data_IF_808925769326
#
_entry.id   IF_808925769326
#
_cell.length_a   1.000
_cell.length_b   1.000
_cell.length_c   1.000
_cell.angle_alpha   90.00
_cell.angle_beta   90.00
_cell.angle_gamma   90.00
#
_symmetry.space_group_name_H-M   'P 1'
#
loop_
_entity.id
_entity.type
_entity.pdbx_description
1 polymer ?
#
# COMPACT_ATOMS: atom_id res chain seq x y z
N UNK A 1 -10.75 9.12 5.16
CA UNK A 1 -9.84 8.89 6.16
C UNK A 1 -8.05 8.44 4.73
N UNK A 2 -6.94 8.18 5.67
CA UNK A 2 -5.54 7.82 5.21
C UNK A 2 -5.98 6.95 3.34
N UNK A 3 -6.14 6.18 3.70
CA UNK A 3 -6.39 5.26 2.29
C UNK A 3 -7.50 5.73 1.50
N UNK A 4 -8.37 6.51 1.58
CA UNK A 4 -8.79 6.86 0.55
C UNK A 4 -8.27 7.97 -0.14
N UNK A 5 -7.70 8.73 0.70
CA UNK A 5 -6.83 9.84 0.21
C UNK A 5 -5.52 9.10 -0.55
N UNK A 6 -4.63 8.34 -0.25
CA UNK A 6 -3.98 7.63 -1.16
C UNK A 6 -4.63 7.23 -2.14
N UNK A 7 -4.94 6.37 -2.40
CA UNK A 7 -5.88 5.91 -3.49
C UNK A 7 -6.50 6.80 -5.03
N UNK A 8 -6.49 8.07 -3.77
CA UNK A 8 -7.04 9.00 -4.79
C UNK A 8 -6.35 9.30 -5.51
N UNK A 9 -5.42 9.63 -4.73
CA UNK A 9 -4.17 11.16 -5.36
C UNK A 9 -2.64 10.18 -5.91
N UNK A 10 -2.73 8.80 -5.02
CA UNK A 10 -1.84 8.17 -5.78
C UNK A 10 -2.11 6.93 -6.21
N UNK A 11 -2.94 6.38 -7.45
CA UNK A 11 -3.47 5.07 -7.61
C UNK A 11 -2.13 4.37 -7.67
N UNK A 12 -1.18 4.11 -8.53
CA UNK A 12 -0.39 3.24 -8.70
C UNK A 12 0.36 2.94 -7.55
N UNK A 13 0.81 3.95 -6.91
CA UNK A 13 1.75 3.40 -5.71
C UNK A 13 0.20 2.60 -4.82
N UNK A 14 -0.50 3.33 -5.09
CA UNK A 14 -1.90 2.37 -3.84
C UNK A 14 -1.93 1.01 -3.94
N UNK A 15 -2.02 1.05 -5.76
CA UNK A 15 -2.48 -0.67 -6.41
C UNK A 15 -1.29 -1.84 -6.17
N UNK A 16 0.34 -0.86 -5.94
CA UNK A 16 1.46 -2.05 -6.15
C UNK A 16 1.23 -2.28 -4.59
N UNK A 17 0.98 -1.27 -3.77
CA UNK A 17 1.31 -1.75 -2.08
C UNK A 17 0.23 -2.79 -1.94
N UNK A 18 -0.81 -2.80 -2.25
CA UNK A 18 -2.08 -3.55 -2.38
C UNK A 18 -1.69 -4.72 -2.41
N UNK A 19 -1.11 -4.95 -3.93
CA UNK A 19 -0.73 -6.46 -4.59
C UNK A 19 0.47 -6.21 -3.21
N UNK A 20 1.33 -5.70 -3.08
CA UNK A 20 2.71 -6.14 -1.99
C UNK A 20 1.78 -7.04 -0.70
N UNK A 21 1.04 -6.00 -0.03
CA UNK A 21 0.52 -6.59 0.64
C UNK A 21 -0.31 -8.06 0.64
N UNK A 22 -0.63 -8.14 -0.06
CA UNK A 22 -1.93 -9.23 -0.50
C UNK A 22 -0.67 -9.97 -0.55
N UNK A 23 0.53 -10.39 -1.04
CA UNK A 23 1.12 -11.66 -1.47
C UNK A 23 2.34 -11.36 0.08
N UNK A 24 2.14 -10.75 0.63
CA UNK A 24 2.51 -11.05 1.96
C UNK A 24 1.58 -11.47 3.13
N UNK A 25 0.64 -11.12 3.21
CA UNK A 25 -0.12 -12.12 3.74
C UNK A 25 -0.42 -13.07 3.93
N UNK A 26 -0.47 -13.50 2.35
CA UNK A 26 -0.71 -15.36 1.67
C UNK A 26 1.15 -15.92 2.46
N UNK A 27 2.16 -15.37 1.58
CA UNK A 27 3.68 -15.64 1.78
C UNK A 27 3.47 -16.27 3.61
N UNK A 28 3.27 -15.16 4.48
CA UNK A 28 3.38 -15.54 6.30
C UNK A 28 2.18 -15.74 6.63
N UNK A 29 1.42 -15.89 6.17
CA UNK A 29 0.24 -16.23 6.51
C UNK A 29 -0.54 -15.01 8.24
N UNK A 30 -0.24 -13.90 7.70
CA UNK A 30 -0.26 -13.26 8.59
C UNK A 30 -1.56 -12.18 7.70
N UNK A 31 -2.58 -11.24 8.80
CA UNK A 31 -3.57 -11.01 8.48
C UNK A 31 -2.59 -8.95 8.15
N UNK A 32 -2.42 -8.83 6.91
CA UNK A 32 -2.10 -6.90 7.42
C UNK A 32 -3.78 -6.20 7.52
N UNK A 33 -3.18 -5.69 7.91
CA UNK A 33 -4.71 -4.23 7.95
C UNK A 33 -4.60 -3.58 6.79
N UNK A 34 -5.84 -2.67 6.61
CA UNK A 34 -5.70 -2.12 5.63
C UNK A 34 -5.08 -1.04 5.77
N UNK A 35 -5.11 -0.01 6.86
CA UNK A 35 -4.19 0.91 7.14
C UNK A 35 -2.68 0.44 6.63
N UNK A 36 -1.84 -0.70 6.53
CA UNK A 36 -0.64 -1.10 6.52
C UNK A 36 -0.62 -0.68 4.82
N UNK A 37 -1.87 -1.33 4.00
CA UNK A 37 -1.31 -1.19 2.98
C UNK A 37 -1.46 0.94 2.55
N UNK A 38 -1.80 1.68 3.00
CA UNK A 38 -1.58 2.80 3.12
C UNK A 38 -0.19 3.08 3.20
N UNK A 39 0.09 3.03 4.43
CA UNK A 39 1.48 3.49 4.73
C UNK A 39 2.76 2.49 3.64
N UNK A 40 2.64 1.92 3.17
CA UNK A 40 3.51 1.29 2.35
C UNK A 40 3.13 1.78 0.45
N UNK A 41 1.92 2.73 0.76
CA UNK A 41 1.54 3.24 -0.70
C UNK A 41 2.03 4.56 -0.63
N UNK A 42 2.67 5.27 0.62
CA UNK A 42 3.03 6.44 0.70
C UNK A 42 4.54 6.28 0.69
N UNK A 43 4.95 5.28 1.45
CA UNK A 43 6.42 5.11 1.15
C UNK A 43 6.65 4.96 -0.44
N UNK A 44 5.95 3.94 -0.91
CA UNK A 44 6.49 4.18 -2.68
C UNK A 44 6.60 5.03 -3.10
N UNK A 45 5.17 6.02 -3.27
CA UNK A 45 5.50 7.28 -3.69
C UNK A 45 6.50 7.82 -3.20
N UNK A 46 6.90 8.05 -2.27
CA UNK A 46 8.27 9.05 -2.00
C UNK A 46 9.51 8.83 -2.50
N UNK A 47 9.41 7.11 -2.78
CA UNK A 47 10.87 6.28 -3.30
C UNK A 47 10.78 6.62 -4.41
N UNK A 48 9.44 6.74 -5.24
CA UNK A 48 9.54 6.87 -6.83
C UNK A 48 10.04 8.50 -7.54
N UNK A 49 9.36 8.96 -6.09
CA UNK A 49 10.01 10.78 -6.64
C UNK A 49 11.19 11.12 -6.25
N UNK A 50 12.40 9.84 -6.23
CA UNK A 50 13.68 10.26 -6.19
C UNK A 50 14.91 9.96 -7.05
#
# INVERSE_FOLDING_TARGET
>A
NMNDYVEHNFPQSYELARIICDHLSKALRVQLEEIEIGYLAMHIERVSME
#
